data_IF_218298312220
#
_entry.id   IF_218298312220
#
_cell.length_a   1.000
_cell.length_b   1.000
_cell.length_c   1.000
_cell.angle_alpha   90.00
_cell.angle_beta   90.00
_cell.angle_gamma   90.00
#
_symmetry.space_group_name_H-M   'P 1'
#
loop_
_entity.id
_entity.type
_entity.pdbx_description
1 polymer ?
#
# COMPACT_ATOMS: atom_id res chain seq x y z
N UNK A 1 -7.71 -11.26 -4.33
CA UNK A 1 -8.97 -11.30 -5.00
C UNK A 1 -9.44 -9.82 -5.08
N UNK A 2 -10.21 -9.61 -6.15
CA UNK A 2 -10.01 -8.60 -7.11
C UNK A 2 -11.69 -8.51 -7.44
N UNK A 3 -12.05 -7.93 -5.84
CA UNK A 3 -13.43 -8.25 -5.49
C UNK A 3 -14.51 -6.19 -5.67
N UNK A 4 -13.72 -5.47 -5.76
CA UNK A 4 -14.12 -3.87 -5.51
C UNK A 4 -14.24 -3.59 -7.16
N UNK A 5 -15.20 -2.74 -7.58
CA UNK A 5 -15.70 -2.21 -8.28
C UNK A 5 -15.15 -0.77 -8.19
N UNK A 6 -14.23 0.02 -9.17
CA UNK A 6 -13.65 1.27 -8.60
C UNK A 6 -12.57 1.61 -9.92
N UNK A 7 -11.66 3.08 -9.53
CA UNK A 7 -10.67 2.97 -10.52
C UNK A 7 -8.77 3.13 -9.76
N UNK A 8 -8.60 2.08 -10.33
CA UNK A 8 -7.25 1.58 -10.19
C UNK A 8 -6.15 2.93 -9.55
N UNK A 9 -5.74 3.08 -8.56
CA UNK A 9 -5.07 4.23 -7.84
C UNK A 9 -3.57 3.89 -8.79
N UNK A 10 -3.06 3.21 -9.12
CA UNK A 10 -2.04 3.01 -9.75
C UNK A 10 -2.06 3.14 -11.51
N UNK A 11 -2.72 2.52 -11.84
CA UNK A 11 -3.05 3.28 -13.63
C UNK A 11 -4.22 3.89 -13.83
N UNK A 12 -5.09 4.34 -12.95
CA UNK A 12 -5.53 5.77 -12.92
C UNK A 12 -7.12 4.61 -13.66
N UNK A 13 -7.37 3.77 -13.95
CA UNK A 13 -8.52 3.26 -15.23
C UNK A 13 -9.64 2.69 -13.96
N UNK A 14 -10.87 2.52 -14.55
CA UNK A 14 -11.84 1.58 -13.99
C UNK A 14 -11.55 0.12 -14.02
N UNK A 15 -11.56 -0.63 -13.17
CA UNK A 15 -11.56 -2.04 -13.17
C UNK A 15 -12.31 -2.50 -12.20
N UNK A 16 -11.78 -4.09 -12.30
CA UNK A 16 -11.84 -4.85 -10.40
C UNK A 16 -10.30 -4.49 -9.64
N UNK A 17 -10.86 -3.90 -8.20
CA UNK A 17 -9.60 -3.94 -7.51
C UNK A 17 -9.83 -4.72 -6.57
N UNK A 18 -8.35 -5.12 -5.29
CA UNK A 18 -7.78 -5.32 -4.64
C UNK A 18 -7.68 -4.08 -3.44
N UNK A 19 -7.42 -4.53 -2.29
CA UNK A 19 -7.21 -3.53 -1.49
C UNK A 19 -5.94 -3.43 -0.51
N UNK A 20 -5.25 -3.09 -0.85
CA UNK A 20 -3.62 -2.85 0.22
C UNK A 20 -3.71 -1.81 1.17
N UNK A 21 -3.53 -2.18 2.49
CA UNK A 21 -3.45 -1.53 3.99
C UNK A 21 -1.75 -1.53 3.98
N UNK A 22 -1.82 -0.30 4.32
CA UNK A 22 -0.22 0.81 4.61
C UNK A 22 -0.57 0.59 6.07
N UNK A 23 0.89 0.50 6.84
CA UNK A 23 1.10 0.56 8.55
C UNK A 23 0.54 1.84 9.50
N UNK A 24 0.49 2.78 8.34
CA UNK A 24 -0.57 4.12 8.80
C UNK A 24 -1.86 3.99 8.84
N UNK A 25 -2.87 3.17 8.69
CA UNK A 25 -3.75 2.70 8.68
C UNK A 25 -4.58 3.02 6.80
N UNK A 26 -4.27 3.79 6.44
CA UNK A 26 -4.29 4.37 5.10
C UNK A 26 -4.75 2.97 3.92
N UNK A 27 -5.05 3.16 2.75
CA UNK A 27 -5.43 1.98 2.42
C UNK A 27 -5.56 2.76 0.69
N UNK A 28 -4.77 1.75 -0.55
CA UNK A 28 -5.29 2.17 -1.77
C UNK A 28 -5.74 0.63 -2.64
N UNK A 29 -6.31 0.64 -3.51
CA UNK A 29 -6.91 -0.09 -4.49
C UNK A 29 -6.38 -0.38 -5.72
N UNK A 30 -5.74 -1.49 -5.82
CA UNK A 30 -5.55 -1.87 -7.24
C UNK A 30 -5.46 -2.65 -8.41
N UNK A 31 -5.59 -2.76 -9.65
CA UNK A 31 -5.85 -3.73 -10.69
C UNK A 31 -4.75 -4.75 -10.68
N UNK A 32 -5.44 -5.67 -11.68
CA UNK A 32 -4.57 -6.75 -11.39
C UNK A 32 -3.38 -6.78 -12.13
N UNK A 33 -4.04 -5.75 -13.26
CA UNK A 33 -2.35 -5.85 -14.02
C UNK A 33 -1.33 -4.78 -13.06
N UNK A 34 -1.49 -3.85 -12.40
CA UNK A 34 -1.26 -3.25 -11.33
C UNK A 34 -0.57 -3.88 -9.71
N UNK A 35 -1.17 -4.76 -9.33
CA UNK A 35 -1.27 -5.58 -8.57
C UNK A 35 0.59 -6.19 -7.77
N UNK A 36 1.25 -6.04 -8.85
CA UNK A 36 2.13 -6.74 -8.22
C UNK A 36 3.35 -5.63 -7.84
N UNK A 37 3.36 -4.78 -8.96
CA UNK A 37 4.11 -3.51 -8.57
C UNK A 37 3.75 -2.55 -7.05
N UNK A 38 1.66 -2.97 -6.74
CA UNK A 38 1.11 -1.83 -5.83
C UNK A 38 1.58 -2.62 -4.46
N UNK A 39 1.83 -4.44 -4.37
CA UNK A 39 2.06 -5.16 -3.46
C UNK A 39 3.66 -4.59 -3.34
N UNK A 40 4.01 -4.11 -3.90
CA UNK A 40 6.20 -3.64 -3.92
C UNK A 40 6.02 -2.42 -2.70
N UNK A 41 5.37 -1.86 -3.76
CA UNK A 41 5.27 0.31 -2.95
C UNK A 41 4.67 -0.09 -1.97
N UNK A 42 3.67 -0.83 -1.52
CA UNK A 42 3.19 -0.87 0.01
C UNK A 42 4.36 -1.96 1.20
N UNK A 43 4.62 -2.48 0.19
CA UNK A 43 5.76 -3.20 1.24
C UNK A 43 7.00 -1.86 1.72
N UNK A 44 7.23 -1.77 0.62
CA UNK A 44 8.56 -0.34 1.04
C UNK A 44 8.39 0.38 2.03
N UNK A 45 7.03 0.59 1.64
CA UNK A 45 6.50 2.05 2.54
C UNK A 45 6.36 1.51 3.98
N UNK A 46 6.24 0.30 4.29
CA UNK A 46 5.85 -0.18 5.64
C UNK A 46 6.74 -0.49 6.18
N UNK A 47 8.07 -0.58 5.32
CA UNK A 47 9.45 -1.53 5.75
C UNK A 47 10.12 -0.01 6.52
N UNK A 48 10.19 1.18 5.12
CA UNK A 48 10.47 2.68 5.78
C UNK A 48 9.85 3.13 7.01
N UNK A 49 8.60 2.89 6.73
CA UNK A 49 7.64 3.40 8.30
C UNK A 49 8.24 2.72 9.41
N UNK A 50 8.20 1.66 9.24
CA UNK A 50 8.69 1.06 10.80
C UNK A 50 9.68 1.24 11.33
N UNK A 51 11.21 1.50 10.26
CA UNK A 51 12.75 1.71 10.48
C UNK A 51 12.56 3.03 11.40
N UNK A 52 11.79 4.12 10.64
CA UNK A 52 11.51 5.26 11.34
C UNK A 52 10.86 5.93 12.35
N UNK A 53 9.55 5.08 12.56
CA UNK A 53 9.07 4.85 14.33
C UNK A 53 10.44 3.86 15.27
N UNK A 54 11.39 2.96 14.66
CA UNK A 54 12.06 2.25 15.42
C UNK A 54 13.09 3.57 15.94
N UNK A 55 13.64 4.43 14.71
CA UNK A 55 14.67 5.25 15.00
C UNK A 55 13.89 6.25 16.17
N UNK A 56 12.82 6.97 16.10
CA UNK A 56 12.29 7.42 16.99
C UNK A 56 12.33 7.00 17.94
N UNK A 57 11.43 6.19 18.41
CA UNK A 57 11.62 5.55 20.00
C UNK A 57 12.84 5.18 20.65
N UNK A 58 14.20 4.72 19.70
CA UNK A 58 15.38 4.64 20.02
C UNK A 58 15.74 6.28 20.33
N UNK A 59 15.75 7.29 19.87
CA UNK A 59 16.15 8.37 20.04
C UNK A 59 15.58 9.21 21.43
N UNK A 60 14.70 8.19 21.84
CA UNK A 60 13.82 8.90 22.64
C UNK A 60 14.80 8.24 24.08
N UNK A 61 15.06 7.48 24.07
CA UNK A 61 16.19 6.19 25.22
C UNK A 61 17.31 7.06 25.62
#
# INVERSE_FOLDING_TARGET
MFTIEGVCDWCKKPSMLTKHEYVDGKSHCACIECNDLATLDVRQFNIAELQQREQQVSSLR
#
